data_IF_911202193422
#
_entry.id   IF_911202193422
#
_cell.length_a   1.000
_cell.length_b   1.000
_cell.length_c   1.000
_cell.angle_alpha   90.00
_cell.angle_beta   90.00
_cell.angle_gamma   90.00
#
_symmetry.space_group_name_H-M   'P 1'
#
loop_
_entity.id
_entity.type
_entity.pdbx_description
1 polymer ?
#
# COMPACT_ATOMS: atom_id res chain seq x y z
N UNK A 1 9.15 -17.85 6.61
CA UNK A 1 9.09 -17.52 5.71
C UNK A 1 7.93 -17.29 4.85
N UNK A 2 6.96 -18.70 4.20
CA UNK A 2 6.29 -18.44 3.44
C UNK A 2 5.45 -17.83 4.56
N UNK A 3 4.84 -18.53 5.84
CA UNK A 3 3.72 -17.99 6.79
C UNK A 3 3.67 -16.51 6.72
N UNK A 4 4.85 -15.56 6.60
CA UNK A 4 4.49 -14.44 6.52
C UNK A 4 4.08 -13.80 5.21
N UNK A 5 4.83 -14.15 4.52
CA UNK A 5 4.38 -13.93 2.91
C UNK A 5 3.00 -13.90 2.44
N UNK A 6 2.23 -15.20 2.88
CA UNK A 6 0.92 -15.41 2.88
C UNK A 6 0.04 -14.83 4.12
N UNK A 7 0.43 -14.26 5.05
CA UNK A 7 -0.21 -13.23 5.81
C UNK A 7 -0.31 -11.98 5.28
N UNK A 8 1.00 -11.46 4.63
CA UNK A 8 0.94 -10.11 4.01
C UNK A 8 -0.37 -10.12 2.97
N UNK A 9 -0.28 -11.15 1.98
CA UNK A 9 -0.92 -11.24 0.87
C UNK A 9 -2.10 -11.16 1.38
N UNK A 10 -2.64 -12.24 2.20
CA UNK A 10 -4.43 -12.05 3.07
C UNK A 10 -4.65 -11.06 3.36
N UNK A 11 -3.69 -9.87 4.13
CA UNK A 11 -3.72 -8.68 4.61
C UNK A 11 -3.96 -7.65 3.51
N UNK A 12 -3.81 -8.13 2.07
CA UNK A 12 -4.44 -7.13 0.82
C UNK A 12 -5.79 -6.98 0.69
N UNK A 13 -6.34 -7.91 1.48
CA UNK A 13 -8.00 -7.88 0.96
C UNK A 13 -8.66 -7.74 2.78
N UNK A 14 -7.69 -7.41 3.95
CA UNK A 14 -8.57 -7.15 4.97
C UNK A 14 -9.17 -5.96 4.97
N UNK A 15 -10.80 -5.86 5.37
CA UNK A 15 -11.24 -4.23 5.33
C UNK A 15 -10.71 -3.76 5.89
N UNK A 16 -10.22 -3.51 6.77
CA UNK A 16 -9.52 -2.69 7.87
C UNK A 16 -8.17 -2.32 7.31
N UNK A 17 -7.93 -2.96 6.72
CA UNK A 17 -6.43 -2.56 5.56
C UNK A 17 -6.97 -1.72 4.56
N UNK A 18 -7.43 -2.48 3.93
CA UNK A 18 -7.97 -2.15 2.82
C UNK A 18 -8.74 -0.54 2.49
N UNK A 19 -9.69 0.28 3.73
CA UNK A 19 -10.25 1.00 3.66
C UNK A 19 -9.35 2.29 3.65
N UNK A 20 -8.13 2.12 4.89
CA UNK A 20 -7.28 3.19 5.05
C UNK A 20 -6.20 3.04 3.66
N UNK A 21 -5.79 2.10 3.21
CA UNK A 21 -4.91 1.76 2.06
C UNK A 21 -5.33 2.68 0.79
N UNK A 22 -7.04 2.61 0.51
CA UNK A 22 -7.27 3.08 -0.77
C UNK A 22 -7.31 4.34 -0.43
N UNK A 23 -7.70 5.44 0.90
CA UNK A 23 -7.79 6.37 1.39
C UNK A 23 -6.36 6.74 0.96
N UNK A 24 -4.72 6.58 1.61
CA UNK A 24 -3.77 6.59 0.84
C UNK A 24 -3.38 6.50 -0.21
N UNK A 25 -3.50 5.62 -0.83
CA UNK A 25 -3.63 5.49 -2.60
C UNK A 25 -4.27 6.87 -3.18
N UNK A 26 -5.25 6.52 -3.11
CA UNK A 26 -5.83 7.85 -3.40
C UNK A 26 -4.88 9.35 -3.23
N UNK A 27 -5.43 9.46 -1.92
CA UNK A 27 -4.02 10.97 -1.33
C UNK A 27 -3.21 11.06 -2.06
N UNK A 28 -2.15 10.36 -1.33
CA UNK A 28 -0.96 10.14 -1.73
C UNK A 28 -0.15 9.84 -3.38
N UNK A 29 -1.66 8.76 -4.16
CA UNK A 29 -1.15 8.36 -5.02
C UNK A 29 -1.47 10.05 -5.83
N UNK A 30 -2.91 10.54 -5.48
CA UNK A 30 -3.00 11.57 -6.65
C UNK A 30 -1.92 13.08 -6.43
N UNK A 31 -1.22 13.16 -5.45
CA UNK A 31 -0.39 13.97 -5.31
C UNK A 31 1.32 13.66 -5.79
N UNK A 32 1.25 12.25 -6.24
CA UNK A 32 2.54 11.67 -7.02
C UNK A 32 2.50 11.97 -8.23
N UNK A 33 1.02 11.36 -8.39
CA UNK A 33 0.89 11.50 -9.95
C UNK A 33 0.32 13.39 -10.63
N UNK A 34 0.20 14.20 -9.88
CA UNK A 34 0.44 15.36 -10.19
C UNK A 34 1.77 15.81 -10.40
N UNK A 35 2.71 15.43 -9.63
CA UNK A 35 3.98 15.62 -9.75
C UNK A 35 5.07 15.05 -10.33
N UNK A 36 4.63 13.89 -11.40
CA UNK A 36 5.71 12.88 -11.66
C UNK A 36 4.76 12.87 -13.17
N UNK A 37 3.66 12.97 -13.09
CA UNK A 37 2.93 12.37 -14.71
C UNK A 37 1.81 13.79 -15.02
N UNK A 38 1.91 14.94 -14.22
CA UNK A 38 0.86 15.93 -14.29
C UNK A 38 1.29 16.67 -15.78
N UNK A 39 2.06 17.27 -16.01
CA UNK A 39 2.37 18.11 -17.02
C UNK A 39 2.72 17.04 -18.18
N UNK A 40 3.09 15.74 -18.27
CA UNK A 40 2.90 14.77 -19.20
C UNK A 40 1.49 14.69 -19.31
N UNK A 41 1.17 14.94 -18.58
CA UNK A 41 -0.87 14.65 -19.15
C UNK A 41 -1.77 16.10 -19.84
N UNK A 42 -0.97 16.40 -19.21
CA UNK A 42 -1.41 18.24 -19.77
C UNK A 42 -1.22 18.56 -21.22
N UNK A 43 0.32 17.81 -21.70
CA UNK A 43 0.58 18.03 -22.48
C UNK A 43 0.36 17.12 -23.67
N UNK A 44 0.07 15.74 -23.27
CA UNK A 44 -0.61 14.71 -24.36
C UNK A 44 0.16 13.84 -24.41
N UNK A 45 1.46 13.65 -23.55
CA UNK A 45 2.99 12.90 -23.85
C UNK A 45 2.27 11.38 -22.96
N UNK A 46 1.14 11.16 -22.58
CA UNK A 46 0.79 10.40 -22.19
C UNK A 46 0.90 8.94 -23.33
N UNK A 47 2.64 7.92 -22.96
CA UNK A 47 2.48 7.06 -23.42
C UNK A 47 2.09 5.37 -22.71
N UNK A 48 2.61 4.12 -23.28
CA UNK A 48 1.87 3.16 -22.47
C UNK A 48 2.83 2.59 -21.09
N UNK A 49 4.11 3.41 -21.52
CA UNK A 49 5.28 3.07 -20.53
C UNK A 49 4.69 4.46 -19.31
N UNK A 50 3.97 5.54 -19.53
CA UNK A 50 3.58 6.46 -18.47
C UNK A 50 2.17 6.05 -17.55
N UNK A 51 1.87 5.52 -18.60
CA UNK A 51 0.55 5.03 -17.24
C UNK A 51 0.75 3.38 -16.69
N UNK A 52 1.60 3.08 -17.14
CA UNK A 52 1.90 1.62 -16.13
C UNK A 52 2.53 2.01 -14.97
N UNK A 53 3.45 3.35 -15.04
CA UNK A 53 3.65 4.25 -13.81
C UNK A 53 2.93 4.68 -13.28
N UNK A 54 1.60 5.03 -13.85
CA UNK A 54 0.39 6.08 -13.04
C UNK A 54 -0.42 5.07 -12.11
N UNK A 55 -0.16 3.42 -12.43
CA UNK A 55 -0.73 2.50 -12.07
C UNK A 55 0.29 1.81 -11.09
N UNK A 56 1.56 2.00 -10.81
CA UNK A 56 2.12 2.01 -10.02
C UNK A 56 2.11 2.85 -8.88
N UNK A 57 1.78 4.15 -9.10
CA UNK A 57 2.00 5.51 -8.49
C UNK A 57 0.87 5.01 -7.30
N UNK A 58 -0.28 4.75 -8.00
CA UNK A 58 -1.59 4.51 -6.97
C UNK A 58 -1.42 3.01 -6.45
N UNK A 59 -0.70 2.31 -6.64
CA UNK A 59 -0.44 0.51 -6.06
C UNK A 59 0.37 0.54 -4.82
N UNK A 60 1.68 1.57 -5.47
CA UNK A 60 3.02 1.12 -4.14
C UNK A 60 2.18 1.96 -2.67
N UNK A 61 1.85 3.42 -2.74
CA UNK A 61 1.08 3.59 -1.34
C UNK A 61 0.18 2.46 -0.72
N UNK A 62 -0.71 2.28 -1.84
CA UNK A 62 -1.84 0.89 -1.04
C UNK A 62 -0.91 -0.49 -0.38
N UNK A 63 0.06 -0.77 -0.98
CA UNK A 63 1.01 -1.79 -0.64
C UNK A 63 1.85 -1.36 0.28
N UNK A 64 2.35 -0.26 1.13
CA UNK A 64 3.24 0.34 1.86
C UNK A 64 2.50 0.38 2.65
N UNK A 65 1.10 0.94 2.91
CA UNK A 65 0.44 1.21 3.98
C UNK A 65 0.17 -0.32 4.55
N UNK A 66 -0.52 -1.16 3.75
CA UNK A 66 -0.91 -2.64 3.52
C UNK A 66 0.19 -3.57 4.57
N UNK A 67 1.17 -2.98 4.34
CA UNK A 67 2.79 -4.04 4.61
C UNK A 67 3.17 -2.79 5.96
N UNK A 68 2.50 -1.87 6.45
CA UNK A 68 3.18 -1.63 7.71
C UNK A 68 2.01 -1.73 8.99
N UNK A 69 0.68 -1.73 8.66
CA UNK A 69 -0.09 -2.05 9.37
C UNK A 69 -0.24 -3.76 9.50
N UNK A 70 -0.29 -4.33 8.30
CA UNK A 70 0.21 -6.05 9.06
C UNK A 70 1.69 -6.25 9.79
N UNK A 71 2.66 -5.62 9.45
CA UNK A 71 3.56 -5.46 10.47
C UNK A 71 3.93 -5.01 12.09
N UNK A 72 2.86 -3.94 11.99
CA UNK A 72 2.62 -3.67 13.21
C UNK A 72 1.57 -4.71 14.24
N UNK A 73 0.59 -4.72 13.36
CA UNK A 73 -0.66 -5.97 14.19
C UNK A 73 0.21 -6.99 14.88
N UNK A 74 1.49 -7.47 14.03
CA UNK A 74 2.24 -8.88 14.18
C UNK A 74 3.13 -8.82 15.21
N UNK A 75 3.21 -7.45 15.34
CA UNK A 75 4.44 -6.91 16.55
C UNK A 75 3.56 -7.31 17.97
N UNK A 76 2.60 -7.00 17.80
CA UNK A 76 1.06 -6.32 18.95
C UNK A 76 1.18 -7.82 19.41
N UNK A 77 0.72 -9.49 18.69
CA UNK A 77 0.48 -10.39 18.26
C UNK A 77 1.40 -11.04 19.64
N UNK A 78 2.55 -10.97 18.52
CA UNK A 78 3.65 -11.37 19.55
C UNK A 78 4.39 -10.56 20.49
N UNK A 79 3.79 -9.66 21.06
CA UNK A 79 4.03 -9.17 22.49
C UNK A 79 2.78 -9.44 23.55
N UNK A 80 1.21 -10.00 23.31
CA UNK A 80 0.57 -10.48 23.74
C UNK A 80 0.91 -11.93 24.53
N UNK A 81 1.26 -12.88 23.13
CA UNK A 81 1.83 -13.65 23.78
C UNK A 81 2.82 -14.16 24.40
N UNK A 82 3.88 -13.12 24.91
CA UNK A 82 4.95 -13.12 25.66
C UNK A 82 4.55 -12.67 27.39
N UNK A 83 3.48 -11.91 27.45
CA UNK A 83 2.97 -11.26 28.26
C UNK A 83 2.16 -12.37 29.10
N UNK A 84 1.65 -13.37 28.67
CA UNK A 84 0.40 -14.36 29.18
C UNK A 84 0.98 -15.59 29.02
N UNK A 85 2.71 -15.68 28.93
CA UNK A 85 3.45 -16.45 29.91
C UNK A 85 4.12 -16.30 31.14
N UNK A 86 4.52 -15.22 31.29
CA UNK A 86 4.89 -14.90 32.76
C UNK A 86 3.66 -15.05 33.98
#
# INVERSE_FOLDING_TARGET
MMRMLKGYISSLFDPEFVSTGLKTAVFVGSLLFVINHGLALLRGEMNRERWISVIATYAMPYLVNVYGQYSYRRKLDGKGAAADDD
#
